data_IF_589974658857
#
_entry.id   IF_589974658857
#
_cell.length_a   1.000
_cell.length_b   1.000
_cell.length_c   1.000
_cell.angle_alpha   90.00
_cell.angle_beta   90.00
_cell.angle_gamma   90.00
#
_symmetry.space_group_name_H-M   'P 1'
#
loop_
_entity.id
_entity.type
_entity.pdbx_description
1 polymer ?
#
# COMPACT_ATOMS: atom_id res chain seq x y z
N UNK A 1 14.12 5.29 -13.38
CA UNK A 1 12.88 6.28 -13.36
C UNK A 1 11.44 5.38 -13.64
N UNK A 2 10.76 4.36 -14.09
CA UNK A 2 9.83 3.92 -13.92
C UNK A 2 9.57 2.89 -12.45
N UNK A 3 10.75 2.86 -11.30
CA UNK A 3 10.22 2.57 -10.27
C UNK A 3 10.34 3.38 -9.41
N UNK A 4 10.74 4.94 -9.58
CA UNK A 4 10.36 6.02 -8.70
C UNK A 4 8.98 6.30 -9.02
N UNK A 5 8.25 6.38 -10.44
CA UNK A 5 7.31 6.62 -10.79
C UNK A 5 5.93 5.22 -10.05
N UNK A 6 6.26 4.43 -9.86
CA UNK A 6 5.70 3.38 -9.11
C UNK A 6 5.47 3.48 -8.06
N UNK A 7 7.01 3.73 -6.83
CA UNK A 7 6.62 4.26 -5.91
C UNK A 7 5.62 5.39 -5.51
N UNK A 8 5.97 6.18 -6.12
CA UNK A 8 4.86 7.47 -5.90
C UNK A 8 3.82 7.31 -6.14
N UNK A 9 3.15 6.34 -6.97
CA UNK A 9 2.08 5.95 -7.71
C UNK A 9 1.48 4.97 -6.34
N UNK A 10 1.84 4.17 -5.93
CA UNK A 10 1.76 3.64 -4.39
C UNK A 10 1.54 4.54 -3.40
N UNK A 11 1.87 5.10 -2.82
CA UNK A 11 1.95 6.28 -2.18
C UNK A 11 0.73 7.31 -2.20
N UNK A 12 0.74 7.74 -3.42
CA UNK A 12 -0.41 8.51 -3.80
C UNK A 12 -1.94 7.48 -3.93
N UNK A 13 -1.69 6.10 -4.17
CA UNK A 13 -3.35 5.07 -3.48
C UNK A 13 -3.36 4.97 -2.41
N UNK A 14 -2.14 4.55 -1.40
CA UNK A 14 -2.46 5.00 0.10
C UNK A 14 -3.49 6.17 0.54
N UNK A 15 -2.86 7.59 0.22
CA UNK A 15 -3.63 8.90 1.08
C UNK A 15 -5.01 8.76 0.33
N UNK A 16 -5.21 8.28 -1.30
CA UNK A 16 -6.66 8.49 -1.85
C UNK A 16 -7.36 7.45 -1.21
N UNK A 17 -6.87 5.79 -0.98
CA UNK A 17 -7.71 4.54 -0.72
C UNK A 17 -8.89 5.13 1.12
N UNK A 18 -8.29 6.10 1.88
CA UNK A 18 -9.29 6.42 2.65
C UNK A 18 -10.29 7.64 2.49
N UNK A 19 -9.67 7.75 1.65
CA UNK A 19 -10.74 9.57 0.88
C UNK A 19 -11.50 8.74 0.20
N UNK A 20 -11.60 8.29 -1.33
CA UNK A 20 -12.19 7.95 -1.98
C UNK A 20 -12.97 6.77 -1.25
N UNK A 21 -12.84 5.99 -0.50
CA UNK A 21 -13.15 4.50 -0.36
C UNK A 21 -14.06 5.21 0.73
N UNK A 22 -13.97 6.26 1.85
CA UNK A 22 -14.99 6.91 2.67
C UNK A 22 -16.12 7.62 1.70
N UNK A 23 -15.99 8.48 0.36
CA UNK A 23 -16.67 8.57 -0.38
C UNK A 23 -17.81 7.59 -1.14
N UNK A 24 -17.47 6.35 -1.38
CA UNK A 24 -18.00 5.69 -1.78
C UNK A 24 -18.73 4.85 -0.54
N UNK A 25 -18.33 4.40 0.42
CA UNK A 25 -19.35 4.18 1.44
C UNK A 25 -20.56 5.10 1.73
N UNK A 26 -19.96 6.09 1.97
CA UNK A 26 -21.30 7.32 2.00
C UNK A 26 -22.31 7.73 0.98
N UNK A 27 -21.88 6.64 -0.12
CA UNK A 27 -22.94 6.76 -1.14
C UNK A 27 -23.49 5.61 -1.13
N UNK A 28 -23.14 4.79 -0.97
CA UNK A 28 -23.33 3.12 -0.65
C UNK A 28 -24.37 3.05 0.39
N UNK A 29 -24.07 3.74 1.40
CA UNK A 29 -24.68 3.69 2.84
C UNK A 29 -24.50 5.01 3.75
N UNK A 30 -25.14 5.87 3.64
CA UNK A 30 -25.19 6.89 4.52
C UNK A 30 -25.74 6.86 5.53
N UNK A 31 -25.89 6.27 6.43
CA UNK A 31 -26.00 5.82 7.78
C UNK A 31 -25.00 4.71 8.08
N UNK A 32 -23.44 4.46 7.55
CA UNK A 32 -22.98 3.55 7.59
C UNK A 32 -21.43 4.50 8.65
N UNK A 33 -21.10 4.16 10.22
CA UNK A 33 -20.15 4.34 10.57
C UNK A 33 -19.11 5.60 9.43
N UNK A 34 -19.07 6.46 9.20
CA UNK A 34 -18.02 7.05 8.06
C UNK A 34 -16.36 7.38 8.65
N UNK A 35 -16.21 7.47 10.37
CA UNK A 35 -15.59 7.59 10.94
C UNK A 35 -14.29 6.38 11.10
N UNK A 36 -14.74 5.05 11.55
CA UNK A 36 -14.71 3.91 11.81
C UNK A 36 -14.22 3.46 10.44
N UNK A 37 -15.27 3.40 9.37
CA UNK A 37 -14.75 2.77 7.93
C UNK A 37 -13.13 3.65 7.52
N UNK A 38 -13.28 4.72 7.31
CA UNK A 38 -12.05 5.46 7.10
C UNK A 38 -11.08 5.23 7.68
N UNK A 39 -10.96 5.14 9.24
CA UNK A 39 -10.10 4.03 9.76
C UNK A 39 -9.70 2.74 9.19
N UNK A 40 -10.68 2.14 9.14
CA UNK A 40 -10.01 0.89 8.47
C UNK A 40 -9.58 1.32 7.31
N UNK A 41 -9.78 2.04 6.45
CA UNK A 41 -9.43 1.93 5.09
C UNK A 41 -7.59 2.88 5.25
N UNK A 42 -7.73 3.52 6.24
CA UNK A 42 -6.26 3.96 6.44
C UNK A 42 -5.29 2.98 6.94
N UNK A 43 -6.04 2.14 7.60
CA UNK A 43 -5.34 0.71 8.38
C UNK A 43 -5.00 -0.45 7.49
N UNK A 44 -5.72 -0.43 6.25
CA UNK A 44 -5.60 -1.43 4.93
C UNK A 44 -4.42 -0.95 4.13
N UNK A 45 -4.76 0.68 3.88
CA UNK A 45 -3.33 1.42 3.11
C UNK A 45 -2.08 0.85 4.10
N UNK A 46 -2.31 1.16 5.11
CA UNK A 46 -0.71 0.54 6.17
C UNK A 46 0.01 -0.40 5.98
N UNK A 47 -1.40 -1.63 5.73
CA UNK A 47 -0.67 -2.93 6.15
C UNK A 47 -0.61 -3.29 4.30
N UNK A 48 -1.42 -2.78 3.25
CA UNK A 48 -1.11 -2.83 1.96
C UNK A 48 0.80 -1.92 2.09
N UNK A 49 1.22 -0.68 2.31
CA UNK A 49 2.20 -0.58 2.37
C UNK A 49 3.71 -1.23 3.06
N UNK A 50 2.94 -1.86 4.13
CA UNK A 50 4.45 -2.65 4.80
C UNK A 50 4.35 -4.07 3.93
N UNK A 51 3.28 -4.59 3.24
CA UNK A 51 3.26 -5.66 2.36
C UNK A 51 4.78 -5.68 1.31
N UNK A 52 3.99 -4.03 0.48
CA UNK A 52 4.61 -3.70 -0.28
C UNK A 52 6.19 -4.31 0.24
N UNK A 53 6.94 -3.07 0.86
CA UNK A 53 8.23 -3.15 1.60
C UNK A 53 8.84 -4.35 2.13
N UNK A 54 7.93 -5.41 2.57
CA UNK A 54 7.97 -6.47 2.61
C UNK A 54 8.80 -7.15 1.84
N UNK A 55 7.89 -6.94 0.56
CA UNK A 55 8.12 -8.05 -0.80
C UNK A 55 9.69 -7.08 -1.47
N UNK A 56 9.26 -5.99 -2.11
CA UNK A 56 10.48 -5.52 -1.73
C UNK A 56 12.36 -5.51 -1.55
N UNK A 57 12.10 -5.69 0.33
CA UNK A 57 13.42 -6.49 0.83
C UNK A 57 13.38 -8.26 0.62
N UNK A 58 12.02 -8.80 0.42
CA UNK A 58 12.53 -10.30 -0.16
C UNK A 58 13.31 -10.25 -1.07
N UNK A 59 12.89 -9.59 -2.45
CA UNK A 59 13.10 -9.63 -3.79
C UNK A 59 15.04 -8.86 -3.34
N UNK A 60 15.32 -8.09 -2.77
CA UNK A 60 16.37 -7.62 -2.49
C UNK A 60 17.41 -9.23 -1.79
N UNK A 61 16.71 -9.48 -0.82
CA UNK A 61 17.59 -11.02 -0.17
C UNK A 61 18.16 -11.41 -1.24
N UNK A 62 17.09 -12.04 -1.76
CA UNK A 62 17.10 -13.23 -2.56
C UNK A 62 18.00 -12.99 -3.99
N UNK A 63 18.20 -11.51 -4.15
CA UNK A 63 19.29 -11.46 -5.25
C UNK A 63 20.68 -11.41 -4.79
N UNK A 64 21.11 -10.72 -3.29
CA UNK A 64 22.28 -10.95 -3.21
C UNK A 64 22.75 -12.17 -2.56
N UNK A 65 22.31 -13.34 -2.44
CA UNK A 65 22.38 -14.97 -2.22
C UNK A 65 23.07 -15.48 -3.80
N UNK A 66 22.46 -14.78 -4.72
CA UNK A 66 23.43 -15.81 -6.24
C UNK A 66 24.56 -14.63 -6.35
N UNK A 67 25.58 -13.54 -5.64
CA UNK A 67 26.62 -13.29 -6.24
C UNK A 67 28.04 -14.22 -5.89
N UNK A 68 27.52 -14.33 -4.50
CA UNK A 68 28.64 -14.92 -3.60
C UNK A 68 28.88 -16.32 -3.73
N UNK A 69 28.39 -17.09 -4.79
CA UNK A 69 28.62 -18.38 -4.85
C UNK A 69 29.53 -18.68 -6.46
N UNK A 70 29.87 -17.30 -7.19
CA UNK A 70 30.67 -17.36 -8.38
C UNK A 70 32.36 -16.93 -8.16
N UNK A 71 32.35 -16.71 -7.25
CA UNK A 71 33.84 -16.38 -6.95
C UNK A 71 34.71 -17.33 -6.49
#
# INVERSE_FOLDING_TARGET
MTDTLIQEAAALGEELLPVLGGFIIEKLDPSCDLTGAKTALTGLAGNLAALVTALETKTVSSTATTTEAAQ
#
